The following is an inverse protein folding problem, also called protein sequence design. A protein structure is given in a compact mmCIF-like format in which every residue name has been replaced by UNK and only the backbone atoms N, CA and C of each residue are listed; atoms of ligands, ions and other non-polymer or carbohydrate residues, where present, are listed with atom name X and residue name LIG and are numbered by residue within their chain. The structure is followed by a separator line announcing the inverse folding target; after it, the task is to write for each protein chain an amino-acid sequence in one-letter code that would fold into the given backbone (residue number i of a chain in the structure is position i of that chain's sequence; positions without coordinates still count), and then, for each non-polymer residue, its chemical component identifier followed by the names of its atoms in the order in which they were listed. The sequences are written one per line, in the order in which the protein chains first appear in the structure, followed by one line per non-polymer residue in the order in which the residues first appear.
data_IF_834378280823
#
_entry.id   IF_834378280823
#
_cell.length_a   1.000
_cell.length_b   1.000
_cell.length_c   1.000
_cell.angle_alpha   90.00
_cell.angle_beta   90.00
_cell.angle_gamma   90.00
#
_symmetry.space_group_name_H-M   'P 1'
#
loop_
_entity.id
_entity.type
_entity.pdbx_description
1 polymer ?
#
# COMPACT_ATOMS: atom_id res chain seq x y z
N UNK A 1 53.19 18.07 -46.68
CA UNK A 1 53.30 16.98 -46.02
C UNK A 1 53.07 16.99 -45.11
N UNK A 2 52.02 16.98 -43.29
CA UNK A 2 50.87 17.08 -43.84
C UNK A 2 49.69 17.19 -42.74
N UNK A 3 49.66 18.28 -42.20
CA UNK A 3 48.05 19.07 -41.79
C UNK A 3 47.32 18.35 -41.00
N UNK A 4 47.03 18.51 -39.62
CA UNK A 4 45.78 18.76 -39.37
C UNK A 4 44.72 16.95 -39.33
N UNK A 5 44.56 16.74 -38.31
CA UNK A 5 43.07 16.55 -37.58
C UNK A 5 42.77 16.30 -35.84
N UNK A 6 42.86 16.85 -35.04
CA UNK A 6 41.83 17.54 -35.02
C UNK A 6 40.32 16.58 -34.27
N UNK A 7 40.25 16.33 -32.56
CA UNK A 7 39.23 15.81 -32.21
C UNK A 7 38.04 15.78 -33.42
N UNK A 8 37.53 14.37 -32.28
CA UNK A 8 35.60 14.37 -32.12
C UNK A 8 35.22 13.14 -31.67
N UNK A 9 34.39 12.92 -30.36
CA UNK A 9 33.62 11.91 -30.38
C UNK A 9 33.78 11.81 -29.02
N UNK A 10 33.42 13.16 -28.67
CA UNK A 10 32.07 13.50 -27.73
C UNK A 10 31.74 13.20 -26.69
N UNK A 11 31.62 13.63 -25.24
CA UNK A 11 30.93 13.93 -24.27
C UNK A 11 29.88 12.94 -24.41
N UNK A 12 29.85 12.32 -23.54
CA UNK A 12 28.28 11.23 -23.17
C UNK A 12 27.41 12.38 -22.59
N UNK A 13 26.19 12.74 -23.14
CA UNK A 13 25.96 13.33 -22.37
C UNK A 13 25.09 12.80 -21.22
N UNK A 14 25.37 13.61 -19.82
CA UNK A 14 24.39 12.80 -18.87
C UNK A 14 22.74 12.82 -19.50
N UNK A 15 22.76 11.95 -20.03
CA UNK A 15 20.86 11.87 -19.84
C UNK A 15 20.34 11.61 -18.79
N UNK A 16 20.70 12.34 -17.49
CA UNK A 16 19.50 12.46 -16.56
C UNK A 16 18.18 12.75 -16.76
N UNK A 17 17.59 11.87 -17.71
CA UNK A 17 16.20 12.11 -18.19
C UNK A 17 15.60 11.05 -17.27
N UNK A 18 15.20 11.67 -16.29
CA UNK A 18 14.49 10.90 -14.51
C UNK A 18 13.11 10.55 -15.52
N UNK A 19 13.16 9.63 -14.88
CA UNK A 19 11.86 9.00 -15.30
C UNK A 19 10.29 9.81 -14.83
N UNK A 20 10.38 11.03 -14.54
CA UNK A 20 9.49 11.98 -14.86
C UNK A 20 10.12 12.34 -15.97
N UNK A 21 10.32 12.31 -16.94
CA UNK A 21 10.36 12.89 -18.26
C UNK A 21 9.12 12.16 -19.20
N UNK A 22 9.99 11.02 -18.98
CA UNK A 22 8.75 9.59 -19.54
C UNK A 22 7.32 9.67 -19.41
N UNK A 23 7.15 10.26 -18.13
CA UNK A 23 5.48 10.68 -17.75
C UNK A 23 5.05 11.65 -18.13
N UNK A 24 5.98 12.84 -18.50
CA UNK A 24 5.29 14.22 -19.45
C UNK A 24 4.44 14.29 -20.44
N UNK A 25 4.61 12.72 -21.41
CA UNK A 25 4.10 12.86 -22.71
C UNK A 25 2.57 12.29 -22.51
N UNK A 26 1.95 12.09 -21.11
CA UNK A 26 0.81 11.07 -21.05
C UNK A 26 0.23 12.62 -20.05
N UNK A 27 -0.51 14.27 -20.16
CA UNK A 27 -1.64 15.00 -19.86
C UNK A 27 -2.82 14.54 -20.83
N UNK A 28 -3.87 14.03 -20.69
CA UNK A 28 -4.61 15.12 -20.29
C UNK A 28 -6.14 14.65 -19.04
N UNK A 29 -6.76 15.82 -18.19
CA UNK A 29 -8.21 16.02 -17.69
C UNK A 29 -8.63 15.21 -17.19
N UNK A 30 -8.95 15.23 -16.14
CA UNK A 30 -10.63 15.15 -15.43
C UNK A 30 -10.67 14.02 -14.64
N UNK A 31 -10.58 13.91 -13.47
CA UNK A 31 -10.94 14.86 -12.14
C UNK A 31 -10.23 14.16 -11.01
N UNK A 32 -9.10 15.05 -10.74
CA UNK A 32 -7.77 14.95 -9.68
C UNK A 32 -8.05 14.63 -8.49
N UNK A 33 -9.49 14.85 -7.95
CA UNK A 33 -9.57 14.68 -6.01
C UNK A 33 -10.56 13.66 -5.57
N UNK A 34 -9.58 13.05 -5.46
CA UNK A 34 -9.48 12.40 -3.67
C UNK A 34 -8.60 12.87 -3.41
N UNK A 35 -9.09 13.97 -2.59
CA UNK A 35 -8.22 15.05 -1.71
C UNK A 35 -7.71 13.51 -0.82
N UNK A 36 -6.27 13.38 -0.88
CA UNK A 36 -5.88 12.95 0.49
C UNK A 36 -6.02 13.42 1.93
N UNK A 37 -6.00 15.31 1.45
CA UNK A 37 -6.21 15.72 2.59
C UNK A 37 -7.94 15.47 3.51
N UNK A 38 -8.67 15.02 2.89
CA UNK A 38 -9.70 14.58 3.15
C UNK A 38 -9.76 13.69 3.75
N UNK A 39 -8.89 12.26 4.00
CA UNK A 39 -8.93 10.80 4.89
C UNK A 39 -8.66 11.44 6.18
N UNK A 40 -7.93 13.03 6.79
CA UNK A 40 -8.18 13.53 7.80
C UNK A 40 -9.94 14.27 8.28
N UNK A 41 -10.97 14.53 7.54
CA UNK A 41 -12.01 14.59 7.92
C UNK A 41 -12.80 13.26 8.58
N UNK A 42 -12.52 12.28 8.02
CA UNK A 42 -13.22 11.22 8.37
C UNK A 42 -12.01 10.58 9.79
N UNK A 43 -11.13 11.61 10.50
CA UNK A 43 -11.17 11.32 11.81
C UNK A 43 -11.78 11.84 12.65
N UNK A 44 -12.92 12.35 12.71
CA UNK A 44 -13.42 12.67 14.28
C UNK A 44 -14.33 11.55 14.52
N UNK A 45 -14.62 10.28 13.67
CA UNK A 45 -15.61 9.48 13.94
C UNK A 45 -15.91 8.64 14.63
N UNK A 46 -14.91 7.63 15.96
CA UNK A 46 -14.65 6.64 16.60
C UNK A 46 -14.36 6.24 17.77
N UNK A 47 -14.02 7.38 18.87
CA UNK A 47 -14.08 7.70 20.04
C UNK A 47 -14.99 6.51 20.69
N UNK A 48 -15.65 6.51 20.33
CA UNK A 48 -16.83 5.00 20.81
C UNK A 48 -16.24 4.01 20.78
N UNK A 49 -16.21 3.44 19.93
CA UNK A 49 -15.78 2.09 19.68
C UNK A 49 -14.42 2.20 20.12
N UNK A 50 -13.23 2.93 20.21
CA UNK A 50 -12.16 2.81 20.68
C UNK A 50 -12.44 2.51 22.33
N UNK A 51 -13.18 3.43 23.30
CA UNK A 51 -13.87 3.17 24.08
C UNK A 51 -14.28 1.73 24.11
N UNK A 52 -15.51 1.39 23.90
CA UNK A 52 -15.87 -0.10 23.57
C UNK A 52 -14.85 -1.32 23.52
N UNK A 53 -14.06 -1.35 22.92
CA UNK A 53 -13.17 -1.84 22.56
C UNK A 53 -11.84 -1.92 23.85
N UNK A 54 -11.46 -0.84 24.52
CA UNK A 54 -11.01 -1.08 25.95
C UNK A 54 -12.09 -0.96 26.78
N UNK A 55 -12.91 -0.77 27.09
CA UNK A 55 -14.07 -1.05 28.02
C UNK A 55 -14.35 -2.80 28.05
N UNK A 56 -13.82 -3.63 26.70
CA UNK A 56 -14.59 -4.95 27.04
C UNK A 56 -12.95 -6.02 27.81
N UNK A 57 -11.66 -4.76 27.61
CA UNK A 57 -10.75 -5.48 28.67
C UNK A 57 -10.09 -6.92 27.80
N UNK A 58 -9.27 -7.44 28.65
CA UNK A 58 -8.30 -8.55 28.22
C UNK A 58 -9.20 -10.14 28.13
N UNK A 59 -10.47 -9.88 28.81
CA UNK A 59 -11.25 -11.18 29.38
C UNK A 59 -12.76 -11.37 28.63
N UNK A 60 -13.29 -10.06 27.74
CA UNK A 60 -14.63 -10.16 27.08
C UNK A 60 -13.79 -10.52 25.52
N UNK A 61 -13.53 -11.50 25.31
CA UNK A 61 -13.55 -12.18 23.81
C UNK A 61 -14.86 -12.61 23.20
N UNK A 62 -15.92 -12.81 24.03
CA UNK A 62 -17.44 -13.71 23.93
C UNK A 62 -18.03 -12.92 22.83
N UNK A 63 -18.84 -13.87 22.21
CA UNK A 63 -19.40 -13.42 20.97
C UNK A 63 -20.50 -12.22 21.38
N UNK A 64 -20.99 -11.89 22.40
CA UNK A 64 -22.35 -11.00 23.02
C UNK A 64 -21.39 -9.53 22.79
N UNK A 65 -19.95 -9.68 23.51
CA UNK A 65 -19.58 -7.91 23.45
C UNK A 65 -18.98 -7.82 22.17
N UNK A 66 -18.34 -8.97 21.56
CA UNK A 66 -18.65 -8.14 19.58
C UNK A 66 -19.70 -8.13 19.13
N UNK A 67 -20.85 -8.76 19.50
CA UNK A 67 -22.04 -8.04 18.89
C UNK A 67 -22.78 -7.23 19.26
N UNK A 68 -22.23 -6.47 20.69
CA UNK A 68 -22.56 -5.00 21.13
C UNK A 68 -21.68 -4.36 20.45
N UNK A 69 -20.64 -4.49 19.97
CA UNK A 69 -19.84 -3.32 18.95
C UNK A 69 -19.83 -3.40 17.76
N UNK A 70 -20.49 -4.76 17.31
CA UNK A 70 -20.89 -5.12 15.91
C UNK A 70 -22.29 -4.81 15.51
N UNK A 71 -22.87 -3.91 16.46
CA UNK A 71 -24.37 -3.30 16.49
C UNK A 71 -23.72 -1.84 15.77
N UNK A 72 -22.48 -1.34 15.97
CA UNK A 72 -22.77 0.23 15.47
C UNK A 72 -22.22 -0.53 13.77
N UNK A 73 -23.22 0.06 13.21
CA UNK A 73 -23.03 0.19 11.30
C UNK A 73 -21.88 1.27 11.21
N UNK A 74 -21.00 1.19 11.36
CA UNK A 74 -19.87 2.11 10.94
C UNK A 74 -19.22 1.77 9.84
N UNK A 75 -19.63 2.41 9.20
CA UNK A 75 -19.04 3.00 7.81
C UNK A 75 -17.37 2.89 7.67
N UNK A 76 -17.04 3.81 8.71
CA UNK A 76 -15.36 4.32 8.37
C UNK A 76 -14.93 4.68 10.06
N UNK A 77 -14.09 3.31 10.19
CA UNK A 77 -13.04 3.22 11.65
C UNK A 77 -11.86 4.20 11.11
N UNK A 78 -11.46 5.64 11.84
CA UNK A 78 -10.36 6.30 12.08
C UNK A 78 -9.34 5.98 12.89
N UNK A 79 -8.93 5.18 13.08
CA UNK A 79 -7.54 5.32 14.24
C UNK A 79 -6.20 5.58 14.15
N UNK A 80 -5.97 6.59 13.15
CA UNK A 80 -4.74 7.22 13.18
C UNK A 80 -4.07 7.43 14.13
N UNK A 81 -2.71 7.45 14.14
CA UNK A 81 -2.08 7.79 15.57
C UNK A 81 -2.53 7.57 16.73
N UNK A 82 -3.49 6.45 17.38
CA UNK A 82 -4.32 5.75 18.11
C UNK A 82 -3.17 5.10 19.25
N UNK A 83 -1.91 4.76 19.03
CA UNK A 83 -1.35 3.63 19.78
C UNK A 83 -1.83 2.67 19.94
N UNK A 84 -2.27 1.76 18.84
CA UNK A 84 -2.84 0.25 18.92
C UNK A 84 -1.58 -0.49 19.25
N UNK A 85 -2.27 -1.00 20.48
CA UNK A 85 -1.36 -2.27 20.57
C UNK A 85 -2.21 -3.26 20.11
N UNK A 86 -1.35 -4.53 20.31
CA UNK A 86 -1.58 -5.93 20.18
C UNK A 86 -2.89 -6.41 20.62
N UNK A 87 -3.55 -6.36 21.65
CA UNK A 87 -5.08 -6.21 22.20
C UNK A 87 -5.71 -5.88 20.88
N UNK A 88 -5.99 -4.69 20.66
CA UNK A 88 -6.78 -3.58 20.12
C UNK A 88 -6.79 -3.97 18.45
N UNK A 89 -5.54 -4.26 17.89
CA UNK A 89 -5.52 -4.90 16.65
C UNK A 89 -6.28 -6.38 16.48
N UNK A 90 -5.73 -7.05 17.60
CA UNK A 90 -6.34 -8.43 17.60
C UNK A 90 -8.29 -8.34 17.70
N UNK A 91 -8.73 -7.77 18.76
CA UNK A 91 -10.04 -6.99 18.68
C UNK A 91 -10.29 -6.50 17.50
N UNK A 92 -9.76 -5.54 17.13
CA UNK A 92 -10.29 -4.73 15.78
C UNK A 92 -10.78 -5.70 14.54
N UNK A 93 -9.64 -6.93 13.84
CA UNK A 93 -9.09 -7.93 13.19
C UNK A 93 -10.19 -8.65 13.48
N UNK A 94 -10.83 -9.25 14.57
CA UNK A 94 -12.14 -9.61 14.61
C UNK A 94 -13.24 -8.91 14.33
N UNK A 95 -13.55 -7.79 14.56
CA UNK A 95 -14.65 -6.73 14.37
C UNK A 95 -15.02 -6.69 13.09
N UNK A 96 -13.48 -6.73 12.07
CA UNK A 96 -13.50 -6.43 10.59
C UNK A 96 -13.76 -7.72 9.87
N UNK A 97 -13.57 -9.20 10.50
CA UNK A 97 -13.86 -10.55 9.53
C UNK A 97 -15.53 -10.66 10.69
N UNK A 98 -16.60 -9.96 11.11
CA UNK A 98 -17.43 -10.18 11.40
C UNK A 98 -18.67 -8.73 10.51
N UNK A 99 -18.34 -7.66 10.48
CA UNK A 99 -18.61 -6.29 9.69
C UNK A 99 -18.62 -6.45 8.16
N UNK A 100 -19.14 -7.33 7.80
CA UNK A 100 -19.36 -7.82 6.15
C UNK A 100 -20.01 -6.85 5.08
N UNK A 101 -20.59 -5.80 5.78
CA UNK A 101 -21.67 -5.21 5.34
C UNK A 101 -21.52 -4.03 5.23
N UNK A 102 -21.29 -2.62 6.73
CA UNK A 102 -20.67 -1.98 6.78
C UNK A 102 -19.35 -0.84 6.89
N UNK A 103 -19.06 -2.02 6.98
CA UNK A 103 -17.10 -1.00 6.90
C UNK A 103 -17.06 -1.12 5.62
N UNK A 104 -16.34 0.23 5.12
CA UNK A 104 -16.30 0.13 4.06
C UNK A 104 -14.74 1.29 3.93
N UNK A 105 -14.38 1.62 4.97
CA UNK A 105 -13.15 2.34 5.87
C UNK A 105 -12.41 2.13 6.60
N UNK A 106 -11.02 1.76 6.75
CA UNK A 106 -10.60 1.49 7.82
C UNK A 106 -9.23 1.93 7.70
N UNK A 107 -8.57 3.49 8.56
CA UNK A 107 -7.59 3.93 8.68
C UNK A 107 -6.96 3.48 10.07
N UNK A 108 -5.38 3.02 10.21
CA UNK A 108 -4.71 2.66 11.12
C UNK A 108 -3.42 3.13 10.91
N UNK A 109 -3.05 4.07 10.26
CA UNK A 109 -1.93 4.73 9.80
C UNK A 109 -1.47 5.15 10.80
N UNK A 110 0.02 5.33 11.40
CA UNK A 110 0.90 5.97 12.35
C UNK A 110 0.89 4.65 13.80
N UNK A 111 0.71 4.03 13.28
CA UNK A 111 0.46 2.70 14.66
C UNK A 111 1.19 1.77 14.30
N UNK A 112 1.86 1.53 15.79
CA UNK A 112 3.22 -0.09 15.97
C UNK A 112 2.19 -1.49 15.68
N UNK A 113 1.58 -1.68 14.53
CA UNK A 113 0.43 -2.79 14.28
C UNK A 113 1.53 -4.07 14.04
N UNK A 114 2.83 -3.74 13.77
CA UNK A 114 3.87 -4.77 13.61
C UNK A 114 3.19 -6.13 12.68
N UNK A 115 4.52 -7.40 12.47
CA UNK A 115 4.08 -8.40 11.58
C UNK A 115 3.33 -8.98 12.20
N UNK A 116 2.62 -9.18 13.52
CA UNK A 116 1.41 -10.26 14.50
C UNK A 116 0.43 -9.43 14.56
N UNK A 117 0.19 -7.69 14.04
CA UNK A 117 -0.99 -7.45 14.11
C UNK A 117 -0.88 -7.52 12.33
N UNK A 118 -0.21 -7.63 11.26
CA UNK A 118 -0.38 -7.39 9.85
C UNK A 118 -0.52 -8.86 9.59
N UNK A 119 -0.66 -9.99 10.25
CA UNK A 119 -1.30 -11.48 10.67
C UNK A 119 -2.78 -11.49 10.74
N UNK A 120 -3.06 -10.60 11.74
CA UNK A 120 -4.30 -10.78 12.30
C UNK A 120 -4.90 -10.49 11.45
N UNK A 121 -4.83 -8.66 10.92
CA UNK A 121 -5.37 -8.23 10.08
C UNK A 121 -5.65 -8.89 8.51
N UNK A 122 -4.81 -9.52 8.00
CA UNK A 122 -4.73 -10.58 6.95
C UNK A 122 -5.59 -12.25 6.99
N UNK A 123 -5.88 -12.01 8.26
CA UNK A 123 -6.90 -13.42 8.62
C UNK A 123 -8.11 -12.98 8.67
N UNK A 124 -8.55 -11.60 9.06
CA UNK A 124 -9.45 -10.28 9.02
C UNK A 124 -10.18 -10.55 7.58
N UNK A 125 -9.03 -10.02 6.77
CA UNK A 125 -9.48 -9.89 5.53
C UNK A 125 -9.65 -10.85 4.42
N UNK A 126 -9.27 -11.95 5.01
CA UNK A 126 -10.28 -13.54 4.10
C UNK A 126 -11.47 -13.44 4.03
N UNK A 127 -12.32 -13.33 5.02
CA UNK A 127 -13.86 -12.85 5.26
C UNK A 127 -14.46 -11.66 5.14
N UNK A 128 -13.63 -10.98 4.75
CA UNK A 128 -13.85 -9.23 4.59
C UNK A 128 -14.68 -9.48 3.31
N UNK A 129 -15.49 -8.45 2.74
CA UNK A 129 -16.12 -8.22 1.46
C UNK A 129 -17.03 -7.18 1.64
N UNK A 130 -16.85 -5.97 1.98
CA UNK A 130 -17.38 -4.94 2.08
C UNK A 130 -16.10 -3.54 2.43
N UNK A 131 -14.47 -4.10 2.47
CA UNK A 131 -13.86 -3.09 2.96
C UNK A 131 -13.12 -2.40 1.51
N UNK A 132 -13.38 -1.57 1.23
CA UNK A 132 -12.90 -0.68 -0.10
C UNK A 132 -11.80 0.31 0.08
N UNK A 133 -11.46 0.64 1.69
CA UNK A 133 -10.24 1.73 1.70
C UNK A 133 -9.70 1.36 3.01
N UNK A 134 -8.61 0.26 2.80
CA UNK A 134 -6.93 0.43 3.67
C UNK A 134 -5.89 1.23 3.76
N UNK A 135 -6.25 1.82 5.14
CA UNK A 135 -4.77 2.20 5.44
C UNK A 135 -4.01 1.93 6.78
N UNK A 136 -2.58 1.42 5.82
CA UNK A 136 -1.45 1.07 6.64
C UNK A 136 -0.50 1.55 6.80
N UNK A 137 -0.28 3.43 6.59
CA UNK A 137 0.29 3.66 6.04
C UNK A 137 1.66 3.91 8.06
N UNK A 138 2.38 3.56 7.78
CA UNK A 138 3.54 3.82 8.99
C UNK A 138 3.11 3.15 9.88
N UNK A 139 2.97 1.86 10.05
CA UNK A 139 2.91 0.48 10.71
C UNK A 139 3.67 -0.12 11.28
N UNK A 140 4.68 -0.18 10.73
CA UNK A 140 5.90 -1.29 10.74
C UNK A 140 5.42 -2.89 10.61
N UNK A 141 5.15 -2.45 9.24
CA UNK A 141 3.98 -3.98 9.07
C UNK A 141 5.26 -5.26 8.79
N UNK A 142 6.45 -4.92 8.30
CA UNK A 142 7.99 -6.34 8.41
C UNK A 142 8.50 -6.12 9.84
N UNK A 143 8.30 -5.38 10.84
CA UNK A 143 8.78 -4.66 12.11
C UNK A 143 9.95 -4.35 11.44
N UNK A 144 11.00 -4.40 12.49
CA UNK A 144 12.43 -3.44 12.12
C UNK A 144 12.90 -3.75 10.66
N UNK A 145 13.88 -2.94 10.05
CA UNK A 145 14.18 -3.04 8.61
C UNK A 145 15.54 -3.94 9.24
N UNK A 146 16.27 -3.98 10.47
CA UNK A 146 17.24 -4.60 10.25
C UNK A 146 16.77 -6.39 10.16
N UNK A 147 15.87 -6.57 11.06
CA UNK A 147 15.62 -7.87 11.03
C UNK A 147 13.85 -7.92 10.63
N UNK A 148 13.22 -8.07 9.51
CA UNK A 148 12.27 -7.80 8.64
C UNK A 148 11.56 -9.36 8.78
N UNK A 149 10.16 -9.61 9.55
CA UNK A 149 9.74 -10.35 9.05
C UNK A 149 8.58 -10.09 8.12
N UNK A 150 8.14 -11.22 7.25
CA UNK A 150 7.24 -11.51 6.37
C UNK A 150 6.19 -12.02 6.40
N UNK A 151 6.13 -13.03 7.50
CA UNK A 151 4.80 -13.77 7.81
C UNK A 151 3.47 -12.76 8.19
N UNK A 152 3.69 -12.36 8.57
CA UNK A 152 2.48 -10.96 8.91
C UNK A 152 1.91 -10.17 7.41
N UNK A 153 3.38 -10.02 6.91
CA UNK A 153 2.81 -9.40 5.36
C UNK A 153 1.94 -10.28 4.04
N UNK A 154 3.03 -11.58 4.35
CA UNK A 154 1.87 -12.85 3.36
C UNK A 154 0.95 -12.84 4.22
N UNK A 155 0.47 -12.85 5.74
CA UNK A 155 -1.20 -13.54 5.48
C UNK A 155 -2.17 -12.21 5.35
N UNK A 156 -1.33 -11.02 5.04
CA UNK A 156 -1.81 -9.72 4.40
C UNK A 156 -2.11 -9.75 3.16
N UNK A 157 -1.72 -10.16 2.65
CA UNK A 157 -1.36 -10.66 1.23
C UNK A 157 -2.47 -11.47 0.58
N UNK A 158 -2.79 -13.09 1.52
CA UNK A 158 -4.02 -13.87 1.24
C UNK A 158 -4.61 -13.00 1.50
N UNK A 159 -5.45 -12.29 2.59
CA UNK A 159 -6.12 -11.26 2.97
C UNK A 159 -6.84 -10.77 1.70
N UNK A 160 -5.70 -9.93 0.74
CA UNK A 160 -6.27 -9.01 -0.22
C UNK A 160 -6.26 -9.96 -1.23
N UNK A 161 -5.68 -10.70 -1.56
CA UNK A 161 -6.06 -11.91 -2.46
C UNK A 161 -7.44 -12.88 -2.28
N UNK A 162 -8.25 -12.41 -1.16
CA UNK A 162 -9.09 -13.30 -1.40
C UNK A 162 -10.00 -12.77 -2.43
N UNK A 163 -10.81 -13.51 -3.14
CA UNK A 163 -11.71 -13.51 -4.47
C UNK A 163 -13.31 -12.89 -3.38
N UNK A 164 -13.32 -12.54 -2.23
CA UNK A 164 -14.51 -11.49 -1.49
C UNK A 164 -13.78 -10.15 -1.48
N UNK A 165 -12.56 -9.90 -1.23
CA UNK A 165 -12.01 -8.52 -1.70
C UNK A 165 -12.67 -7.55 -2.45
N UNK A 166 -13.08 -6.65 -2.14
CA UNK A 166 -13.60 -5.65 -2.74
C UNK A 166 -13.06 -4.06 -2.78
N UNK A 167 -11.89 -4.32 -2.25
CA UNK A 167 -10.72 -3.05 -2.06
C UNK A 167 -10.66 -2.76 -3.16
N UNK A 168 -10.70 -0.76 -3.15
CA UNK A 168 -10.27 0.04 -4.05
C UNK A 168 -8.96 0.54 -3.89
N UNK A 169 -8.89 1.07 -2.68
CA UNK A 169 -7.82 1.50 -2.43
C UNK A 169 -6.87 1.30 -1.23
N UNK A 170 -5.73 1.12 -1.17
CA UNK A 170 -4.55 0.75 -0.59
C UNK A 170 -3.68 1.62 -0.32
N UNK A 171 -3.42 2.21 1.18
CA UNK A 171 -2.19 2.83 1.57
C UNK A 171 -1.16 2.29 2.24
N UNK A 172 0.29 1.63 1.78
CA UNK A 172 0.89 0.95 2.51
C UNK A 172 2.33 1.94 2.88
N UNK A 173 2.43 3.34 2.26
CA UNK A 173 3.41 4.42 2.43
C UNK A 173 3.83 3.85 4.07
N UNK A 174 5.56 4.36 3.80
CA UNK A 174 6.16 4.25 4.91
C UNK A 174 6.22 3.01 6.11
N UNK A 175 6.24 1.88 5.48
CA UNK A 175 6.66 0.67 5.90
C UNK A 175 7.47 -0.32 6.19
N UNK A 176 8.66 0.43 5.45
CA UNK A 176 9.70 -0.26 5.01
C UNK A 176 9.94 -1.67 4.78
N UNK A 177 8.53 -1.80 3.62
CA UNK A 177 8.68 -3.39 3.09
C UNK A 177 9.76 -3.69 2.45
N UNK A 178 10.64 -3.21 2.39
CA UNK A 178 12.07 -3.58 1.50
C UNK A 178 11.70 -4.46 0.60
N UNK A 179 12.92 -4.54 -0.32
CA UNK A 179 12.67 -4.76 -1.85
C UNK A 179 11.87 -6.03 -1.92
N UNK A 180 11.99 -7.60 -0.87
CA UNK A 180 10.99 -8.66 -1.06
C UNK A 180 9.41 -8.54 -0.68
N UNK A 181 9.15 -7.36 0.87
CA UNK A 181 7.80 -7.09 0.71
C UNK A 181 7.11 -6.35 -0.03
N UNK A 182 7.86 -5.24 -1.27
CA UNK A 182 7.49 -4.78 -2.23
C UNK A 182 6.79 -5.60 -3.26
N UNK A 183 7.49 -7.05 -3.52
CA UNK A 183 7.88 -7.88 -4.50
C UNK A 183 5.80 -8.53 -3.77
N UNK A 184 5.86 -8.78 -2.49
CA UNK A 184 4.91 -9.85 -2.56
C UNK A 184 3.76 -9.05 -2.84
N UNK A 185 3.86 -7.54 -2.19
CA UNK A 185 2.58 -7.08 -2.48
C UNK A 185 2.21 -6.67 -3.84
N UNK A 186 2.98 -6.14 -4.17
CA UNK A 186 2.91 -5.79 -6.21
C UNK A 186 2.62 -6.71 -6.83
N UNK A 187 2.69 -7.99 -6.54
CA UNK A 187 2.74 -9.54 -7.51
C UNK A 187 1.34 -10.16 -7.47
N UNK A 188 1.21 -9.32 -6.11
CA UNK A 188 -0.37 -9.72 -5.20
C UNK A 188 -1.81 -8.68 -5.80
N UNK A 189 -1.06 -7.36 -5.89
CA UNK A 189 -2.51 -6.37 -6.30
C UNK A 189 -1.96 -6.43 -7.79
N UNK A 190 -1.14 -6.85 -8.99
CA UNK A 190 -1.50 -6.70 -9.86
C UNK A 190 -2.58 -7.97 -10.60
N UNK A 191 -3.04 -8.67 -9.73
CA UNK A 191 -4.26 -9.36 -10.19
C UNK A 191 -5.44 -8.96 -9.53
N UNK A 192 -5.33 -7.78 -9.15
CA UNK A 192 -6.24 -7.71 -7.46
C UNK A 192 -7.94 -7.17 -8.10
N UNK A 193 -9.16 -7.72 -7.99
CA UNK A 193 -10.16 -7.55 -8.94
C UNK A 193 -10.74 -6.19 -9.20
N UNK A 194 -10.62 -5.21 -7.96
CA UNK A 194 -11.09 -4.11 -7.87
C UNK A 194 -10.21 -2.67 -7.59
N UNK A 195 -8.92 -3.22 -7.37
CA UNK A 195 -7.82 -2.06 -6.73
C UNK A 195 -7.54 -0.87 -7.52
N UNK A 196 -8.18 -0.11 -7.59
CA UNK A 196 -7.81 1.66 -8.33
C UNK A 196 -6.43 2.49 -7.94
N UNK A 197 -6.48 2.29 -6.41
CA UNK A 197 -5.54 3.02 -6.37
C UNK A 197 -4.56 1.95 -5.16
N UNK A 198 -3.05 2.29 -5.72
CA UNK A 198 -2.21 1.79 -4.61
C UNK A 198 -1.08 2.75 -4.30
N UNK A 199 -0.84 2.68 -2.82
CA UNK A 199 0.35 3.84 -2.63
C UNK A 199 1.24 3.34 -1.80
N UNK A 200 2.34 2.68 -2.38
CA UNK A 200 3.49 1.88 -1.68
C UNK A 200 4.90 3.06 -1.78
N UNK A 201 4.84 4.04 -1.03
CA UNK A 201 5.81 5.41 -1.09
C UNK A 201 6.62 5.19 0.27
N UNK A 202 7.94 5.48 0.01
CA UNK A 202 9.26 5.15 1.12
C UNK A 202 9.49 3.51 1.84
N UNK A 203 9.11 2.92 0.88
CA UNK A 203 9.15 1.19 1.19
C UNK A 203 10.20 1.05 1.18
N UNK A 204 11.71 1.31 0.38
CA UNK A 204 12.75 0.99 0.16
C UNK A 204 13.09 0.06 -0.62
N UNK A 205 12.29 0.26 -1.78
CA UNK A 205 11.70 -0.73 -2.85
C UNK A 205 13.27 -1.57 -3.58
N UNK A 206 14.33 -0.39 -3.81
CA UNK A 206 15.48 -1.10 -4.27
C UNK A 206 16.38 -1.12 -3.39
N UNK A 207 16.64 -1.13 -2.18
CA UNK A 207 17.99 -1.32 -0.95
C UNK A 207 18.48 -2.25 -1.17
N UNK A 208 20.01 -2.26 -1.08
CA UNK A 208 20.77 -3.26 -1.21
C UNK A 208 20.81 -3.61 -2.90
N UNK A 209 20.57 -2.83 -3.50
CA UNK A 209 20.74 -3.31 -5.31
C UNK A 209 19.94 -4.22 -5.52
N UNK A 210 19.02 -4.63 -5.12
CA UNK A 210 17.98 -5.53 -5.05
C UNK A 210 16.95 -5.78 -6.16
N UNK A 211 16.49 -6.52 -7.23
CA UNK A 211 16.04 -6.35 -8.30
C UNK A 211 14.50 -6.69 -8.06
N UNK A 212 14.03 -6.99 -6.66
CA UNK A 212 12.82 -7.82 -6.90
C UNK A 212 12.06 -6.77 -6.47
N UNK A 213 12.58 -5.89 -5.63
CA UNK A 213 11.41 -4.89 -5.40
C UNK A 213 10.69 -4.03 -6.83
N UNK A 214 11.86 -3.55 -7.70
CA UNK A 214 11.43 -3.09 -8.50
C UNK A 214 10.62 -3.35 -9.64
N UNK A 215 11.36 -5.21 -9.67
CA UNK A 215 10.72 -5.94 -10.73
C UNK A 215 9.36 -6.41 -10.64
N UNK A 216 9.11 -6.19 -9.05
CA UNK A 216 7.73 -6.28 -8.44
C UNK A 216 6.74 -5.52 -8.75
N UNK A 217 7.15 -3.96 -8.80
CA UNK A 217 6.44 -2.86 -9.16
C UNK A 217 6.13 -2.80 -10.82
N UNK A 218 7.05 -3.53 -11.43
CA UNK A 218 7.24 -3.25 -12.94
C UNK A 218 6.40 -4.54 -13.37
N UNK A 219 6.05 -5.34 -12.73
CA UNK A 219 4.76 -6.74 -13.23
C UNK A 219 3.88 -6.13 -12.54
N UNK A 220 3.58 -5.26 -11.77
CA UNK A 220 2.28 -4.60 -11.35
C UNK A 220 1.53 -3.64 -12.55
N UNK A 221 2.74 -2.90 -12.65
CA UNK A 221 2.49 -2.31 -13.71
C UNK A 221 2.01 -2.70 -15.21
N UNK A 222 3.11 -4.04 -15.36
CA UNK A 222 2.26 -5.03 -16.24
C UNK A 222 1.27 -5.53 -16.38
N UNK A 223 0.38 -6.07 -15.76
CA UNK A 223 -0.53 -6.68 -15.57
C UNK A 223 -1.58 -6.45 -14.43
N UNK A 224 -1.84 -5.00 -13.78
CA UNK A 224 -2.67 -4.67 -13.55
C UNK A 224 -3.94 -4.12 -14.37
N UNK A 225 -5.07 -4.70 -14.50
CA UNK A 225 -6.22 -4.40 -15.63
C UNK A 225 -7.12 -3.37 -15.16
N UNK A 226 -6.87 -2.55 -13.86
CA UNK A 226 -7.60 -2.05 -12.95
C UNK A 226 -7.30 -0.60 -12.28
N UNK A 227 -5.51 -0.65 -11.90
CA UNK A 227 -5.10 0.24 -11.31
C UNK A 227 -5.05 1.50 -12.25
N UNK A 228 -5.17 2.40 -11.33
CA UNK A 228 -5.42 3.81 -12.19
C UNK A 228 -4.47 4.92 -11.57
N UNK A 229 -4.14 4.47 -10.21
CA UNK A 229 -3.08 5.33 -9.58
C UNK A 229 -2.47 4.21 -8.90
N UNK A 230 -1.07 4.82 -9.13
CA UNK A 230 0.22 4.00 -7.90
C UNK A 230 1.14 5.66 -7.84
N UNK A 231 1.19 5.10 -6.39
CA UNK A 231 1.87 6.51 -5.61
C UNK A 231 3.40 5.44 -5.07
N UNK A 232 4.59 5.45 -5.53
CA UNK A 232 5.80 4.92 -5.27
C UNK A 232 6.80 6.23 -5.04
N UNK A 233 6.58 7.29 -4.89
CA UNK A 233 7.68 7.97 -4.28
C UNK A 233 8.37 7.56 -3.36
N UNK A 234 9.83 8.21 -2.92
CA UNK A 234 10.92 7.88 -2.14
C UNK A 234 11.15 6.34 -1.81
N UNK A 235 10.94 6.11 -2.92
CA UNK A 235 11.76 4.52 -3.46
C UNK A 235 13.04 4.68 -3.94
N UNK A 236 14.20 3.80 -3.30
CA UNK A 236 15.56 4.44 -3.94
C UNK A 236 15.65 3.14 -5.20
N UNK A 237 15.30 3.63 -6.10
CA UNK A 237 15.16 2.90 -7.72
C UNK A 237 16.63 3.13 -8.29
N UNK A 238 16.71 1.90 -8.60
CA UNK A 238 18.13 2.12 -9.47
C UNK A 238 18.08 2.43 -11.01
N UNK A 239 19.38 3.15 -11.61
CA UNK A 239 18.99 3.10 -13.23
C UNK A 239 18.67 1.80 -14.18
N UNK A 240 18.96 0.72 -13.36
CA UNK A 240 19.03 -0.30 -14.45
C UNK A 240 17.46 -0.89 -14.24
N UNK A 241 16.64 -0.50 -13.70
CA UNK A 241 15.20 -0.23 -13.30
C UNK A 241 14.29 0.00 -14.55
N UNK A 242 15.42 1.28 -14.71
CA UNK A 242 14.24 1.76 -16.48
C UNK A 242 13.84 1.19 -17.26
N UNK A 243 14.62 0.13 -17.99
CA UNK A 243 13.99 -0.78 -19.25
C UNK A 243 12.62 -1.51 -18.64
N UNK A 244 12.66 -2.01 -17.63
CA UNK A 244 11.55 -2.99 -17.02
C UNK A 244 10.06 -1.87 -16.57
N UNK A 245 10.89 -0.49 -16.24
CA UNK A 245 9.69 0.42 -15.94
C UNK A 245 9.01 0.70 -17.43
N UNK A 246 10.17 1.12 -18.14
CA UNK A 246 9.27 1.50 -19.82
C UNK A 246 8.59 0.52 -20.21
N UNK A 247 8.91 -0.84 -20.53
CA UNK A 247 8.41 -2.17 -21.10
C UNK A 247 7.38 -2.53 -20.28
N UNK A 248 7.05 -1.69 -19.40
CA UNK A 248 5.81 -2.12 -18.41
C UNK A 248 4.70 -1.17 -18.43
N UNK A 249 5.21 0.34 -18.17
CA UNK A 249 4.10 1.44 -18.61
C UNK A 249 3.88 1.24 -20.27
N UNK A 250 4.62 0.67 -21.02
CA UNK A 250 4.33 0.40 -22.42
C UNK A 250 3.00 -0.57 -22.67
N UNK A 251 3.13 -1.50 -21.70
CA UNK A 251 2.39 -2.35 -21.88
C UNK A 251 0.63 -2.22 -21.04
N UNK A 252 0.54 -1.25 -19.93
CA UNK A 252 -0.40 -0.93 -19.51
C UNK A 252 -0.91 0.15 -19.46
N UNK A 253 -2.70 0.02 -19.85
CA UNK A 253 -3.53 1.09 -20.70
C UNK A 253 -4.56 1.04 -20.03
N UNK A 254 -4.14 1.23 -17.92
CA UNK A 254 -5.27 1.76 -17.14
C UNK A 254 -4.61 2.72 -16.29
N UNK A 255 -3.40 2.70 -16.42
CA UNK A 255 -2.72 3.74 -15.15
C UNK A 255 -2.96 4.86 -15.49
N UNK A 256 -3.18 5.86 -15.00
CA UNK A 256 -3.66 7.42 -15.68
C UNK A 256 -2.64 8.57 -14.60
N UNK A 257 -1.99 7.86 -13.29
CA UNK A 257 -1.28 8.63 -12.68
C UNK A 257 -0.39 7.71 -12.00
N UNK A 258 0.86 8.48 -12.25
CA UNK A 258 2.04 7.79 -11.23
C UNK A 258 2.92 8.79 -10.42
N UNK A 259 3.00 8.53 -9.13
CA UNK A 259 4.10 9.53 -8.62
C UNK A 259 5.26 8.23 -8.46
N UNK A 260 6.33 8.92 -8.52
CA UNK A 260 7.56 8.37 -8.64
C UNK A 260 8.79 9.30 -8.24
N UNK A 261 8.32 10.14 -7.72
CA UNK A 261 9.44 11.03 -7.10
C UNK A 261 10.09 11.07 -5.89
N UNK A 262 11.78 10.89 -6.12
CA UNK A 262 12.96 10.29 -5.35
C UNK A 262 13.25 11.62 -4.43
#
# INVERSE_FOLDING_TARGET
MSTTSTDLISEIPDDSESLHELLAVREPTVPTHIDHANLGTLAEVDRTFKSKVQAMGQRSWHAISLTEVCRDKSESINWRSSNIGFIEITALSVYVSFTNRNLMSLNLSGNQIGPVGCATLGKALLTNNSLEVLDLSSCDLTGSPFRPSYEGLMSLVKGIESNRSVLLHLNLANNALLPTGVRLMCTSVAFHPTLTSLNISNNQAGLFREKQGYLGIANLLRYSSRLISLDMADNPLQRNARPAFVAALAANQTLTTLNAAN
#
